data_IF_948805936220
#
_entry.id   IF_948805936220
#
_cell.length_a   1.000
_cell.length_b   1.000
_cell.length_c   1.000
_cell.angle_alpha   90.00
_cell.angle_beta   90.00
_cell.angle_gamma   90.00
#
_symmetry.space_group_name_H-M   'P 1'
#
loop_
_entity.id
_entity.type
_entity.pdbx_description
1 polymer ?
#
# COMPACT_ATOMS: atom_id res chain seq x y z
N UNK A 1 -26.24 0.74 -62.18
CA UNK A 1 -25.24 1.45 -61.63
C UNK A 1 -26.17 2.34 -60.49
N UNK A 2 -26.39 2.23 -59.26
CA UNK A 2 -26.95 3.06 -58.53
C UNK A 2 -26.14 2.91 -57.33
N UNK A 3 -25.85 4.87 -57.23
CA UNK A 3 -25.15 5.86 -56.73
C UNK A 3 -25.59 5.62 -54.97
N UNK A 4 -24.51 4.86 -54.24
CA UNK A 4 -24.31 5.30 -52.69
C UNK A 4 -24.63 6.82 -52.15
N UNK A 5 -25.46 6.93 -51.23
CA UNK A 5 -25.28 8.69 -50.62
C UNK A 5 -24.64 8.37 -49.69
N UNK A 6 -23.65 9.82 -49.84
CA UNK A 6 -22.34 10.22 -48.97
C UNK A 6 -22.99 9.94 -47.29
N UNK A 7 -21.85 10.05 -46.50
CA UNK A 7 -22.36 9.88 -45.09
C UNK A 7 -22.23 11.79 -44.52
N UNK A 8 -23.31 11.42 -43.42
CA UNK A 8 -23.40 12.84 -43.11
C UNK A 8 -22.58 13.55 -41.75
N UNK A 9 -22.27 14.76 -42.16
CA UNK A 9 -20.89 15.27 -40.94
C UNK A 9 -21.34 15.41 -40.01
N UNK A 10 -20.07 14.79 -39.44
CA UNK A 10 -19.97 14.62 -37.78
C UNK A 10 -20.00 15.73 -37.00
N UNK A 11 -21.07 15.90 -36.10
CA UNK A 11 -21.23 17.01 -34.98
C UNK A 11 -19.79 17.70 -34.75
N UNK A 12 -19.59 19.40 -34.52
CA UNK A 12 -18.37 19.72 -34.01
C UNK A 12 -17.94 19.14 -32.79
N UNK A 13 -17.14 19.15 -31.88
CA UNK A 13 -16.66 19.45 -30.54
C UNK A 13 -17.36 20.44 -29.99
N UNK A 14 -17.92 20.48 -28.87
CA UNK A 14 -18.14 21.06 -27.91
C UNK A 14 -16.82 21.99 -27.32
N UNK A 15 -16.76 23.14 -27.60
CA UNK A 15 -15.60 24.23 -26.66
C UNK A 15 -16.57 24.54 -25.07
N UNK A 16 -17.11 23.71 -24.67
CA UNK A 16 -16.71 23.87 -23.01
C UNK A 16 -15.68 24.14 -22.82
N UNK A 17 -15.34 24.84 -21.77
CA UNK A 17 -13.87 25.11 -20.65
C UNK A 17 -14.10 24.37 -20.02
N UNK A 18 -12.71 23.56 -19.40
CA UNK A 18 -12.85 22.74 -18.30
C UNK A 18 -13.19 23.74 -16.79
N UNK A 19 -14.11 22.75 -16.58
CA UNK A 19 -14.29 23.38 -14.80
C UNK A 19 -13.10 23.18 -13.97
N UNK A 20 -12.90 24.70 -13.40
CA UNK A 20 -11.68 25.73 -12.53
C UNK A 20 -12.17 24.69 -11.39
N UNK A 21 -10.43 24.23 -11.03
CA UNK A 21 -10.69 23.46 -9.60
C UNK A 21 -11.46 24.09 -8.43
N UNK A 22 -12.15 23.14 -7.78
CA UNK A 22 -13.09 23.56 -6.74
C UNK A 22 -11.70 23.98 -5.45
N UNK A 23 -11.93 25.37 -5.34
CA UNK A 23 -11.04 25.84 -4.39
C UNK A 23 -11.97 25.36 -2.86
N UNK A 24 -10.60 25.08 -2.18
CA UNK A 24 -10.89 24.43 -0.77
C UNK A 24 -11.02 25.44 -0.27
N UNK A 25 -11.95 25.14 1.06
CA UNK A 25 -12.19 26.03 2.26
C UNK A 25 -11.02 26.82 2.91
N UNK A 26 -11.27 28.07 3.05
CA UNK A 26 -9.79 28.27 4.00
C UNK A 26 -9.84 28.25 5.28
N UNK A 27 -9.01 27.90 6.08
CA UNK A 27 -8.41 28.12 7.01
C UNK A 27 -8.08 27.01 7.97
N UNK A 28 -7.35 26.23 7.70
CA UNK A 28 -6.44 25.66 8.77
C UNK A 28 -4.90 26.09 9.13
N UNK A 29 -4.60 26.48 10.47
CA UNK A 29 -3.65 27.15 10.49
C UNK A 29 -2.43 26.85 10.27
N UNK A 30 -1.43 27.44 9.63
CA UNK A 30 -0.27 27.14 8.41
C UNK A 30 0.86 26.47 8.97
N UNK A 31 1.00 26.80 10.88
CA UNK A 31 1.87 25.86 11.29
C UNK A 31 1.48 24.85 12.56
N UNK A 32 1.71 23.73 12.02
CA UNK A 32 1.66 22.73 13.58
C UNK A 32 2.32 23.32 14.48
N UNK A 33 1.67 22.77 15.87
CA UNK A 33 2.06 23.64 17.18
C UNK A 33 3.88 22.29 17.00
N UNK A 34 4.69 22.42 17.89
CA UNK A 34 5.97 21.93 17.97
C UNK A 34 5.85 20.29 18.03
N UNK A 35 5.07 20.06 18.77
CA UNK A 35 4.53 18.80 18.99
C UNK A 35 4.01 17.58 18.01
N UNK A 36 3.45 18.92 16.99
CA UNK A 36 2.57 17.75 16.22
C UNK A 36 3.30 17.75 14.91
N UNK A 37 4.39 18.35 14.82
CA UNK A 37 5.31 18.15 13.68
C UNK A 37 5.82 16.99 13.60
N UNK A 38 6.26 16.31 14.30
CA UNK A 38 6.78 15.00 14.31
C UNK A 38 5.70 13.69 14.27
N UNK A 39 4.10 13.91 14.67
CA UNK A 39 3.14 13.33 14.17
C UNK A 39 3.49 12.12 13.11
N UNK A 40 3.70 12.35 11.91
CA UNK A 40 3.83 11.30 10.64
C UNK A 40 5.50 10.93 10.64
N UNK A 41 5.95 11.31 11.51
CA UNK A 41 7.39 10.30 11.43
C UNK A 41 7.56 9.07 12.61
N UNK A 42 8.49 8.47 12.15
CA UNK A 42 8.66 7.03 12.56
C UNK A 42 8.79 7.29 14.54
N UNK A 43 8.29 6.63 14.78
CA UNK A 43 7.94 6.67 16.29
C UNK A 43 9.28 7.11 17.33
N UNK A 44 10.36 6.40 16.79
CA UNK A 44 11.49 6.49 17.01
C UNK A 44 12.53 8.12 16.94
N UNK A 45 11.59 8.44 16.49
CA UNK A 45 11.95 10.10 15.89
C UNK A 45 12.23 11.29 17.19
N UNK A 46 13.57 11.84 16.82
CA UNK A 46 13.79 12.28 17.84
C UNK A 46 14.83 13.91 16.89
N UNK A 47 14.14 14.94 18.10
CA UNK A 47 15.52 15.97 17.04
C UNK A 47 16.44 16.49 17.97
N UNK A 48 17.21 16.70 17.77
CA UNK A 48 18.66 17.24 18.66
C UNK A 48 19.21 18.51 18.16
N UNK A 49 19.69 19.44 18.81
CA UNK A 49 20.18 21.16 18.30
C UNK A 49 20.42 20.97 16.57
N UNK A 50 20.36 22.60 16.70
CA UNK A 50 21.00 22.47 14.79
C UNK A 50 19.79 21.49 14.02
N UNK A 51 18.97 21.42 14.61
CA UNK A 51 17.87 20.78 13.38
C UNK A 51 18.22 19.27 12.87
N UNK A 52 18.96 18.43 13.52
CA UNK A 52 19.69 17.58 13.09
C UNK A 52 18.27 15.94 14.01
N UNK A 53 18.27 15.47 12.75
CA UNK A 53 16.59 14.62 12.93
C UNK A 53 17.29 13.06 12.92
N UNK A 54 17.06 12.61 13.75
CA UNK A 54 17.30 10.78 14.36
C UNK A 54 16.29 9.79 14.15
N UNK A 55 16.34 8.62 13.77
CA UNK A 55 15.67 8.04 13.62
C UNK A 55 16.00 6.93 13.65
N UNK A 56 15.70 5.20 14.81
CA UNK A 56 15.65 4.48 15.08
C UNK A 56 17.51 5.05 15.57
N UNK A 57 17.65 6.46 16.35
CA UNK A 57 18.65 6.42 17.51
C UNK A 57 19.77 7.31 16.32
N UNK A 58 19.73 7.09 14.61
CA UNK A 58 20.75 7.42 13.66
C UNK A 58 20.40 8.47 13.31
N UNK A 59 21.31 9.81 12.97
CA UNK A 59 21.23 10.84 12.50
C UNK A 59 21.17 10.15 11.04
N UNK A 60 20.06 11.30 10.35
CA UNK A 60 19.93 11.09 8.96
C UNK A 60 20.89 12.14 8.00
N UNK A 61 21.46 12.82 8.22
CA UNK A 61 22.34 13.00 7.90
C UNK A 61 24.01 11.84 7.84
N UNK A 62 23.95 11.49 8.48
CA UNK A 62 24.89 10.23 8.82
C UNK A 62 25.01 8.84 7.29
N UNK A 63 23.34 8.46 7.80
CA UNK A 63 22.72 8.01 6.35
C UNK A 63 23.07 8.17 5.28
N UNK A 64 22.75 9.72 5.35
CA UNK A 64 22.74 10.56 3.46
C UNK A 64 24.29 10.01 3.38
N UNK A 65 25.47 10.55 4.03
CA UNK A 65 26.87 10.44 3.94
C UNK A 65 27.60 9.20 3.70
N UNK A 66 27.12 8.21 4.39
CA UNK A 66 27.65 7.06 4.13
C UNK A 66 26.71 6.26 3.18
N UNK A 67 25.46 5.96 2.82
CA UNK A 67 24.88 5.73 1.75
C UNK A 67 24.48 6.42 0.49
N UNK A 68 24.78 7.51 0.48
CA UNK A 68 24.20 8.84 -0.98
C UNK A 68 22.95 8.79 -0.30
N UNK A 69 22.44 9.67 -1.34
CA UNK A 69 21.04 10.50 -1.45
C UNK A 69 20.51 9.72 -3.49
N UNK A 70 19.09 9.60 -3.54
CA UNK A 70 18.31 9.70 -2.72
C UNK A 70 18.50 8.20 -1.55
N UNK A 71 17.97 8.53 -0.64
CA UNK A 71 18.18 7.07 0.38
C UNK A 71 16.88 6.87 1.01
N UNK A 72 16.25 5.61 1.63
CA UNK A 72 15.02 5.44 1.82
C UNK A 72 15.89 4.82 3.64
N UNK A 73 14.77 5.42 4.52
CA UNK A 73 15.40 4.84 5.87
C UNK A 73 14.71 4.12 6.45
N UNK A 74 14.62 2.85 7.08
CA UNK A 74 13.28 2.46 7.39
C UNK A 74 13.57 2.10 8.93
N UNK A 75 12.31 2.42 9.66
CA UNK A 75 12.49 2.08 11.06
C UNK A 75 12.17 0.49 11.53
N UNK A 76 13.20 -0.08 11.90
CA UNK A 76 12.68 -1.59 12.52
C UNK A 76 12.04 -1.50 13.85
N UNK A 77 12.23 -0.71 14.61
CA UNK A 77 11.37 -0.94 15.82
C UNK A 77 9.89 -0.43 15.79
N UNK A 78 9.85 0.52 14.73
CA UNK A 78 8.73 1.30 14.34
C UNK A 78 7.68 -0.16 14.03
N UNK A 79 8.53 -0.59 12.52
CA UNK A 79 7.68 -1.70 12.26
C UNK A 79 7.22 -2.34 12.55
N UNK A 80 7.67 -3.38 14.17
CA UNK A 80 7.68 -4.11 14.68
C UNK A 80 6.80 -4.09 16.21
N UNK A 81 6.85 -2.69 15.86
CA UNK A 81 5.29 -2.27 17.00
C UNK A 81 4.65 -2.14 16.54
N UNK A 82 4.53 -1.51 14.92
CA UNK A 82 3.15 -1.43 14.63
C UNK A 82 2.55 -3.09 13.93
N UNK A 83 3.20 -3.89 13.70
CA UNK A 83 2.76 -5.43 14.19
C UNK A 83 2.06 -5.98 15.09
N UNK A 84 2.83 -6.20 16.29
CA UNK A 84 2.38 -5.95 17.58
C UNK A 84 0.86 -4.93 18.04
N UNK A 85 0.95 -3.75 17.57
CA UNK A 85 -0.23 -3.35 17.72
C UNK A 85 -1.86 -3.84 16.99
N UNK A 86 -1.06 -4.52 15.61
CA UNK A 86 -2.12 -5.16 15.09
C UNK A 86 -2.52 -6.41 15.70
N UNK A 87 -1.57 -7.29 16.25
CA UNK A 87 -1.84 -8.53 16.98
C UNK A 87 -2.94 -8.13 17.84
N UNK A 88 -2.61 -7.19 18.89
CA UNK A 88 -3.07 -6.41 20.38
C UNK A 88 -4.59 -5.93 19.96
N UNK A 89 -4.23 -5.17 18.69
CA UNK A 89 -5.96 -4.70 18.45
C UNK A 89 -6.78 -6.12 18.28
N UNK A 90 -6.65 -7.19 17.16
CA UNK A 90 -6.93 -8.06 16.85
C UNK A 90 -6.28 -9.74 17.36
N UNK A 91 -6.78 -9.73 18.74
CA UNK A 91 -6.12 -10.56 19.34
C UNK A 91 -6.68 -12.35 18.83
N UNK A 92 -8.06 -12.26 18.56
CA UNK A 92 -8.18 -13.55 17.57
C UNK A 92 -7.92 -14.01 16.62
N UNK A 93 -7.93 -12.84 16.04
CA UNK A 93 -7.65 -12.55 14.35
C UNK A 93 -6.11 -13.13 13.61
N UNK A 94 -6.28 -13.51 12.47
CA UNK A 94 -4.77 -13.58 11.57
C UNK A 94 -4.31 -12.15 10.98
N UNK A 95 -3.50 -11.84 11.23
CA UNK A 95 -2.98 -10.56 10.70
C UNK A 95 -2.19 -11.31 9.28
N UNK A 96 -1.87 -10.62 8.36
CA UNK A 96 -1.13 -10.70 7.17
C UNK A 96 -0.50 -9.69 6.74
N UNK A 97 0.85 -9.23 6.74
CA UNK A 97 1.23 -8.29 6.44
C UNK A 97 1.17 -7.80 4.73
N UNK A 98 0.83 -7.03 4.27
CA UNK A 98 0.63 -6.99 2.50
C UNK A 98 1.67 -6.66 1.62
N UNK A 99 2.12 -7.18 1.59
CA UNK A 99 4.20 -7.46 0.74
C UNK A 99 3.88 -6.29 -0.20
N UNK A 100 2.85 -5.90 -0.97
CA UNK A 100 2.98 -4.93 -1.86
C UNK A 100 3.17 -3.36 -1.77
N UNK A 101 3.01 -3.60 -0.29
CA UNK A 101 3.27 -1.97 0.00
C UNK A 101 5.22 -2.21 0.32
N UNK A 102 5.62 -2.94 0.55
CA UNK A 102 6.99 -3.30 0.60
C UNK A 102 7.53 -4.40 0.99
N UNK A 103 8.00 -5.24 0.40
CA UNK A 103 9.17 -6.08 0.91
C UNK A 103 10.93 -6.54 0.39
N UNK A 104 11.08 -6.84 1.31
CA UNK A 104 12.57 -7.87 1.25
C UNK A 104 13.12 -8.42 2.43
N UNK A 105 14.22 -9.03 2.22
CA UNK A 105 14.61 -10.29 3.12
C UNK A 105 14.46 -9.98 4.44
N UNK A 106 14.83 -8.74 4.86
CA UNK A 106 14.97 -8.63 6.28
C UNK A 106 13.44 -7.79 6.90
N UNK A 107 12.76 -7.56 6.05
CA UNK A 107 10.97 -7.41 6.36
C UNK A 107 10.14 -8.11 6.45
N UNK A 108 10.55 -9.38 5.41
CA UNK A 108 9.59 -10.44 5.57
C UNK A 108 10.05 -11.31 6.97
N UNK A 109 11.28 -11.45 7.12
CA UNK A 109 11.81 -12.18 8.50
C UNK A 109 11.50 -11.50 9.68
N UNK A 110 11.33 -9.84 10.05
CA UNK A 110 10.69 -9.31 11.01
C UNK A 110 8.93 -9.51 10.76
N UNK A 111 8.35 -9.62 10.02
CA UNK A 111 7.04 -10.11 9.95
C UNK A 111 6.89 -11.24 10.50
N UNK A 112 7.75 -12.01 10.15
CA UNK A 112 7.51 -13.46 10.50
C UNK A 112 7.82 -13.75 12.07
N UNK A 113 8.58 -13.36 12.65
CA UNK A 113 9.75 -13.01 13.98
C UNK A 113 8.25 -12.10 15.23
N UNK A 114 7.42 -11.86 14.66
CA UNK A 114 6.24 -10.71 15.18
C UNK A 114 5.09 -11.68 14.93
N UNK A 115 5.13 -12.68 14.54
CA UNK A 115 4.01 -13.68 14.14
C UNK A 115 2.68 -13.05 13.24
N UNK A 116 3.23 -12.50 12.16
CA UNK A 116 2.26 -12.34 11.35
C UNK A 116 2.36 -13.82 10.01
N UNK A 117 1.68 -13.60 9.00
CA UNK A 117 1.36 -14.02 8.04
C UNK A 117 1.59 -13.19 6.88
N UNK A 118 1.87 -13.52 5.58
CA UNK A 118 1.64 -12.47 4.52
C UNK A 118 0.89 -12.45 3.35
N UNK A 119 0.37 -11.43 2.81
CA UNK A 119 -0.24 -11.78 1.85
C UNK A 119 1.03 -10.90 0.44
N UNK A 120 0.73 -12.24 -0.74
CA UNK A 120 1.31 -12.30 -1.78
C UNK A 120 0.64 -11.80 -3.05
N UNK A 121 1.15 -11.57 -4.06
CA UNK A 121 0.61 -11.05 -5.38
C UNK A 121 1.13 -11.84 -6.46
N UNK A 122 2.04 -11.93 -6.34
CA UNK A 122 3.39 -12.95 -7.60
C UNK A 122 3.92 -13.95 -7.04
N UNK A 123 4.66 -14.88 -7.86
CA UNK A 123 5.62 -15.64 -8.06
C UNK A 123 6.38 -14.64 -7.43
N UNK A 124 7.49 -13.61 -7.40
CA UNK A 124 8.49 -13.01 -7.13
C UNK A 124 8.60 -12.74 -5.78
N UNK A 125 7.08 -12.07 -5.01
CA UNK A 125 6.75 -12.23 -3.71
C UNK A 125 7.10 -12.83 -2.86
N UNK A 126 6.26 -14.15 -3.47
CA UNK A 126 6.25 -15.40 -2.52
C UNK A 126 7.29 -16.32 -2.86
N UNK A 127 8.00 -15.91 -3.80
CA UNK A 127 9.50 -17.21 -3.77
C UNK A 127 10.97 -16.24 -2.80
N UNK A 128 10.76 -14.61 -2.63
CA UNK A 128 11.84 -14.15 -2.14
C UNK A 128 11.06 -13.77 -0.43
N UNK A 129 9.96 -14.36 -0.07
CA UNK A 129 9.23 -15.08 1.46
C UNK A 129 10.03 -16.25 1.15
N UNK A 130 9.81 -17.07 1.08
CA UNK A 130 9.96 -18.76 1.35
C UNK A 130 11.54 -18.80 1.34
N UNK A 131 12.75 -18.05 0.18
CA UNK A 131 13.65 -18.21 0.31
C UNK A 131 14.72 -17.19 1.96
N UNK A 132 13.92 -16.88 2.40
CA UNK A 132 14.12 -16.40 3.70
C UNK A 132 13.65 -17.21 4.77
N UNK A 133 13.07 -18.22 4.65
CA UNK A 133 12.38 -19.49 5.77
C UNK A 133 11.11 -18.99 6.39
N UNK A 134 10.51 -17.72 5.50
CA UNK A 134 8.82 -17.58 6.01
C UNK A 134 8.12 -18.77 5.61
N UNK A 135 7.36 -19.01 6.86
CA UNK A 135 6.44 -20.74 6.31
C UNK A 135 5.41 -20.26 5.29
N UNK A 136 5.42 -21.44 4.09
CA UNK A 136 4.23 -20.89 3.22
C UNK A 136 3.07 -20.89 3.46
N UNK A 137 2.62 -22.27 4.43
CA UNK A 137 1.37 -22.40 5.31
C UNK A 137 0.80 -20.77 5.82
N UNK A 138 1.59 -20.05 5.90
CA UNK A 138 1.11 -18.86 6.54
C UNK A 138 0.98 -17.59 5.67
N UNK A 139 1.18 -18.00 4.15
CA UNK A 139 0.85 -16.97 2.98
C UNK A 139 -0.74 -17.09 2.34
N UNK A 140 -1.19 -16.04 2.20
CA UNK A 140 -1.89 -15.73 1.35
C UNK A 140 -1.69 -15.22 0.31
N UNK A 141 -2.15 -15.98 -1.29
CA UNK A 141 -1.87 -16.02 -2.44
C UNK A 141 -2.94 -14.52 -2.91
N UNK A 142 -2.85 -13.99 -3.29
CA UNK A 142 -3.88 -12.80 -3.97
C UNK A 142 -3.60 -12.36 -5.35
N UNK A 143 -4.23 -11.87 -6.18
CA UNK A 143 -4.24 -11.44 -7.42
C UNK A 143 -5.34 -11.62 -8.08
N UNK A 144 -5.91 -10.16 -9.03
CA UNK A 144 -6.82 -10.26 -9.61
C UNK A 144 -6.85 -11.37 -11.29
N UNK A 145 -5.69 -11.18 -11.50
CA UNK A 145 -5.38 -12.23 -12.40
C UNK A 145 -4.11 -12.77 -12.35
N UNK A 146 -3.97 -14.09 -11.59
CA UNK A 146 -3.00 -15.28 -11.40
C UNK A 146 -2.23 -15.63 -12.50
N UNK A 147 -1.21 -15.57 -13.30
CA UNK A 147 -0.24 -16.74 -13.90
C UNK A 147 -0.85 -18.06 -13.60
N UNK A 148 -0.15 -19.14 -15.12
CA UNK A 148 -0.17 -20.22 -14.55
C UNK A 148 1.23 -20.44 -14.02
N UNK A 149 2.57 -19.71 -13.71
CA UNK A 149 3.41 -19.52 -13.12
C UNK A 149 3.44 -19.38 -11.51
N UNK A 150 2.66 -18.10 -11.45
CA UNK A 150 1.99 -17.68 -10.01
C UNK A 150 1.20 -19.04 -9.54
N UNK A 151 0.58 -19.81 -9.77
CA UNK A 151 -0.60 -20.86 -9.29
C UNK A 151 0.87 -22.13 -9.30
N UNK A 152 1.47 -22.21 -10.16
CA UNK A 152 2.27 -23.72 -10.07
C UNK A 152 2.97 -23.42 -8.95
N UNK A 153 3.73 -22.37 -9.06
CA UNK A 153 4.61 -21.72 -8.21
C UNK A 153 4.09 -21.70 -5.87
N UNK A 154 2.76 -21.21 -6.36
CA UNK A 154 2.18 -21.12 -5.02
C UNK A 154 1.52 -22.76 -4.52
N UNK A 155 1.43 -23.56 -5.52
CA UNK A 155 1.12 -24.69 -5.09
C UNK A 155 2.30 -25.86 -4.76
N UNK A 156 3.18 -25.54 -5.50
CA UNK A 156 4.57 -26.22 -5.33
C UNK A 156 4.83 -25.59 -4.04
N UNK A 157 5.38 -24.78 -3.66
CA UNK A 157 5.74 -24.17 -2.59
C UNK A 157 4.51 -24.56 -0.84
N UNK A 158 3.45 -24.52 -1.51
CA UNK A 158 2.01 -24.97 -0.12
C UNK A 158 2.07 -24.04 0.06
N UNK A 159 1.36 -23.05 -0.47
CA UNK A 159 1.06 -21.99 0.69
C UNK A 159 -0.29 -22.23 0.83
N UNK A 160 -0.50 -21.48 2.46
CA UNK A 160 -1.67 -21.74 3.26
C UNK A 160 -2.95 -21.18 2.78
N UNK A 161 -3.55 -20.57 1.60
CA UNK A 161 -4.83 -20.33 0.83
C UNK A 161 -4.32 -19.39 -0.32
N UNK A 162 -5.42 -19.94 -1.62
CA UNK A 162 -5.06 -19.04 -2.66
C UNK A 162 -6.68 -18.32 -2.48
N UNK A 163 -6.36 -16.78 -2.90
CA UNK A 163 -7.94 -16.61 -2.89
C UNK A 163 -8.37 -15.74 -4.23
N UNK A 164 -9.67 -16.61 -4.60
CA UNK A 164 -10.06 -16.75 -6.11
C UNK A 164 -10.64 -15.31 -6.26
N UNK A 165 -10.64 -15.13 -7.33
CA UNK A 165 -10.73 -13.42 -7.89
C UNK A 165 -11.63 -13.87 -9.27
N UNK A 166 -11.29 -14.82 -10.03
CA UNK A 166 -12.33 -14.99 -11.23
C UNK A 166 -12.96 -16.58 -10.97
N UNK A 167 -13.79 -16.73 -11.80
CA UNK A 167 -14.82 -18.06 -11.72
C UNK A 167 -13.10 -19.01 -12.76
N UNK A 168 -12.65 -18.22 -13.45
CA UNK A 168 -11.80 -19.13 -14.57
C UNK A 168 -10.71 -19.96 -13.91
N UNK A 169 -10.09 -18.52 -12.72
CA UNK A 169 -9.37 -19.37 -11.94
C UNK A 169 -9.48 -20.89 -10.94
N UNK A 170 -10.72 -20.90 -10.56
CA UNK A 170 -11.57 -22.13 -9.97
C UNK A 170 -10.43 -23.48 -10.80
N UNK A 171 -11.36 -23.67 -12.05
CA UNK A 171 -10.56 -24.59 -12.99
C UNK A 171 -9.33 -24.62 -12.77
N UNK A 172 -8.51 -23.21 -13.19
CA UNK A 172 -6.84 -23.63 -13.40
C UNK A 172 -6.23 -24.05 -12.00
N UNK A 173 -7.09 -24.08 -11.03
CA UNK A 173 -6.20 -23.87 -9.40
C UNK A 173 -6.34 -25.63 -9.39
N UNK A 174 -7.81 -26.32 -10.08
CA UNK A 174 -8.42 -27.63 -9.73
C UNK A 174 -7.57 -28.31 -10.58
N UNK A 175 -6.95 -27.75 -12.00
CA UNK A 175 -6.09 -28.74 -12.50
C UNK A 175 -4.84 -28.79 -12.07
N UNK A 176 -4.33 -27.90 -11.44
CA UNK A 176 -3.13 -27.76 -10.75
C UNK A 176 -2.72 -28.41 -9.44
N UNK A 177 -3.38 -28.59 -8.77
CA UNK A 177 -3.59 -29.39 -7.55
C UNK A 177 -3.51 -30.98 -7.58
N UNK A 178 -4.11 -31.03 -9.14
CA UNK A 178 -4.22 -32.53 -9.05
C UNK A 178 -5.55 -33.48 -8.58
N UNK A 179 -4.89 -34.91 -8.67
CA UNK A 179 -6.12 -35.68 -7.65
C UNK A 179 -5.61 -36.03 -6.58
N UNK A 180 -4.15 -35.43 -5.99
CA UNK A 180 -4.01 -36.22 -4.50
C UNK A 180 -3.93 -35.18 -3.52
N UNK A 181 -3.85 -33.99 -4.48
CA UNK A 181 -3.84 -33.09 -3.20
C UNK A 181 -5.12 -32.46 -2.93
N UNK A 182 -4.86 -31.08 -1.93
CA UNK A 182 -6.02 -30.39 -1.77
C UNK A 182 -5.76 -29.02 -1.00
N UNK A 183 -5.96 -28.13 -1.95
CA UNK A 183 -5.67 -26.28 -1.51
C UNK A 183 -7.21 -25.49 -0.85
N UNK A 184 -6.47 -24.77 -0.24
CA UNK A 184 -7.35 -23.93 0.66
C UNK A 184 -7.93 -23.02 -0.12
N UNK A 185 -8.96 -22.53 -0.39
CA UNK A 185 -9.10 -21.28 -1.29
C UNK A 185 -10.30 -20.30 -0.47
N UNK A 186 -10.29 -18.79 -0.62
CA UNK A 186 -11.11 -18.26 -0.31
C UNK A 186 -11.60 -17.92 -2.06
N UNK A 187 -13.00 -16.75 -1.61
CA UNK A 187 -13.53 -16.20 -2.82
C UNK A 187 -13.37 -14.15 -2.29
N UNK A 188 -12.74 -14.00 -3.29
CA UNK A 188 -12.96 -12.29 -2.89
C UNK A 188 -14.16 -11.85 -3.43
N UNK A 189 -14.55 -11.22 -2.95
CA UNK A 189 -16.14 -10.66 -3.25
C UNK A 189 -15.92 -9.22 -3.35
N UNK A 190 -16.91 -8.68 -4.16
CA UNK A 190 -17.19 -7.31 -4.63
C UNK A 190 -18.46 -6.59 -3.27
N UNK A 191 -18.28 -6.19 -2.30
CA UNK A 191 -19.46 -5.90 -1.34
C UNK A 191 -19.98 -4.57 -1.68
N UNK A 192 -20.24 -4.22 -2.79
CA UNK A 192 -20.80 -3.05 -3.24
C UNK A 192 -20.59 -1.90 -2.68
N UNK A 193 -19.60 -1.56 -1.79
CA UNK A 193 -18.86 -0.40 -0.71
C UNK A 193 -18.02 0.87 -1.57
N UNK A 194 -18.53 1.90 -1.45
CA UNK A 194 -17.56 2.74 -2.00
C UNK A 194 -16.66 3.07 -0.90
N UNK A 195 -15.56 3.22 -0.75
CA UNK A 195 -14.70 3.50 0.50
C UNK A 195 -13.07 4.10 0.11
N UNK A 196 -12.58 5.11 0.28
CA UNK A 196 -11.56 5.60 0.71
C UNK A 196 -10.94 6.62 -0.71
N UNK A 197 -9.83 6.93 -0.68
CA UNK A 197 -9.57 8.74 -0.60
C UNK A 197 -9.48 9.07 -2.26
N UNK A 198 -8.72 8.20 -3.35
CA UNK A 198 -8.44 8.70 -4.61
C UNK A 198 -9.18 7.19 -5.28
N UNK A 199 -10.29 8.41 -6.53
CA UNK A 199 -11.01 7.44 -7.33
C UNK A 199 -10.21 5.64 -7.71
N UNK A 200 -8.93 5.51 -8.38
CA UNK A 200 -7.63 4.91 -8.54
C UNK A 200 -7.36 4.05 -7.62
N UNK A 201 -7.67 4.50 -6.06
CA UNK A 201 -7.64 3.27 -5.09
C UNK A 201 -8.81 2.90 -4.27
N UNK A 202 -9.67 2.85 -5.16
CA UNK A 202 -11.46 2.42 -4.79
C UNK A 202 -11.31 1.25 -4.73
N UNK A 203 -11.66 0.09 -4.36
CA UNK A 203 -11.65 -1.42 -4.77
C UNK A 203 -12.77 -2.69 -4.40
N UNK A 204 -13.92 -1.69 -3.72
CA UNK A 204 -14.78 -2.20 -2.89
C UNK A 204 -16.94 -2.50 -4.10
N UNK A 205 -16.27 -0.67 -4.75
CA UNK A 205 -17.41 -0.86 -5.84
C UNK A 205 -17.89 -1.96 -6.96
N UNK A 206 -19.01 -2.15 -7.17
CA UNK A 206 -19.70 -3.30 -8.28
C UNK A 206 -18.76 -2.87 -9.42
N UNK A 207 -18.11 -1.95 -10.23
CA UNK A 207 -17.86 -1.49 -11.19
C UNK A 207 -16.46 -1.97 -11.06
N UNK A 208 -15.62 -2.70 -10.84
CA UNK A 208 -14.38 -2.89 -10.28
C UNK A 208 -13.32 -4.01 -11.31
N UNK A 209 -12.48 -4.20 -11.43
CA UNK A 209 -11.88 -5.65 -11.76
C UNK A 209 -11.21 -6.46 -11.29
N UNK A 210 -11.78 -6.09 -9.42
CA UNK A 210 -10.96 -6.69 -8.42
C UNK A 210 -12.72 -7.99 -8.22
N UNK A 211 -12.45 -9.04 -7.60
CA UNK A 211 -13.56 -9.52 -7.18
C UNK A 211 -15.48 -9.84 -7.65
N UNK A 212 -15.57 -11.01 -7.37
CA UNK A 212 -17.30 -11.32 -7.89
C UNK A 212 -18.38 -10.58 -6.94
N UNK A 213 -19.00 -10.10 -7.75
CA UNK A 213 -20.33 -9.36 -6.98
C UNK A 213 -21.31 -10.03 -6.52
N UNK A 214 -21.54 -9.71 -5.00
CA UNK A 214 -22.34 -10.10 -4.68
C UNK A 214 -24.15 -10.25 -5.21
N UNK A 215 -23.98 -8.87 -5.37
CA UNK A 215 -25.68 -8.40 -5.96
C UNK A 215 -25.80 -9.17 -6.98
N UNK A 216 -25.01 -9.52 -8.05
CA UNK A 216 -25.32 -10.01 -9.48
C UNK A 216 -25.45 -11.69 -9.37
N UNK A 217 -25.15 -12.38 -7.93
CA UNK A 217 -25.14 -13.43 -7.76
C UNK A 217 -23.67 -14.10 -8.53
N UNK A 218 -23.28 -13.49 -8.67
CA UNK A 218 -21.22 -14.30 -9.96
C UNK A 218 -20.67 -14.27 -8.26
N UNK A 219 -20.69 -14.43 -7.05
CA UNK A 219 -20.27 -14.66 -5.91
C UNK A 219 -20.88 -15.98 -5.37
N UNK A 220 -21.90 -15.79 -5.56
CA UNK A 220 -22.54 -17.57 -4.94
C UNK A 220 -22.92 -18.35 -6.47
N UNK A 221 -22.22 -17.76 -7.77
CA UNK A 221 -22.09 -18.97 -8.92
C UNK A 221 -20.56 -19.73 -8.09
N UNK A 222 -19.64 -18.90 -8.22
CA UNK A 222 -18.40 -18.92 -8.02
C UNK A 222 -18.04 -19.91 -6.77
N UNK A 223 -18.87 -20.03 -5.71
CA UNK A 223 -18.43 -20.41 -4.65
C UNK A 223 -19.48 -21.82 -5.11
N UNK A 224 -20.75 -22.27 -5.58
CA UNK A 224 -21.06 -23.49 -5.78
C UNK A 224 -20.02 -23.91 -6.94
N UNK A 225 -19.82 -23.79 -7.90
CA UNK A 225 -18.51 -24.14 -8.57
C UNK A 225 -16.77 -24.54 -7.67
N UNK A 226 -17.06 -24.09 -6.82
CA UNK A 226 -15.36 -24.39 -6.03
C UNK A 226 -15.87 -25.51 -5.05
N UNK A 227 -17.75 -25.58 -4.48
CA UNK A 227 -17.87 -26.58 -3.72
C UNK A 227 -18.29 -28.21 -4.15
N UNK A 228 -18.15 -27.85 -5.92
CA UNK A 228 -18.27 -29.11 -6.66
C UNK A 228 -16.99 -29.59 -7.14
N UNK A 229 -15.68 -29.03 -6.37
CA UNK A 229 -14.12 -29.47 -7.05
C UNK A 229 -13.80 -30.45 -5.46
N UNK A 230 -13.09 -31.38 -5.70
CA UNK A 230 -12.83 -32.61 -4.24
C UNK A 230 -11.72 -32.33 -4.69
N UNK A 231 -10.62 -31.30 -4.45
CA UNK A 231 -9.52 -30.89 -4.40
C UNK A 231 -9.56 -29.49 -3.68
N UNK A 232 -10.16 -28.77 -3.90
CA UNK A 232 -10.76 -27.11 -3.21
C UNK A 232 -11.17 -27.31 -2.13
N UNK A 233 -10.89 -26.64 -1.06
CA UNK A 233 -11.28 -26.71 0.57
C UNK A 233 -11.74 -25.06 0.00
N UNK A 234 -13.28 -24.43 0.13
CA UNK A 234 -13.18 -22.87 0.51
C UNK A 234 -13.65 -22.68 1.58
N UNK A 235 -12.39 -22.57 2.15
CA UNK A 235 -12.43 -21.80 4.18
C UNK A 235 -13.08 -20.36 4.31
N UNK A 236 -13.34 -19.26 3.07
CA UNK A 236 -14.15 -18.53 3.90
C UNK A 236 -13.90 -17.20 2.31
N UNK A 237 -14.72 -16.20 3.08
CA UNK A 237 -14.48 -14.98 2.05
C UNK A 237 -13.78 -13.82 2.03
N UNK A 238 -13.11 -13.30 1.43
CA UNK A 238 -11.90 -12.08 1.49
C UNK A 238 -12.54 -10.57 0.65
N UNK A 239 -12.55 -9.71 0.78
CA UNK A 239 -13.11 -8.34 0.40
C UNK A 239 -11.82 -7.57 0.89
N UNK A 240 -11.69 -6.22 -0.41
CA UNK A 240 -10.86 -5.70 0.11
C UNK A 240 -11.43 -4.43 -0.62
N UNK A 241 -11.68 -3.03 0.31
CA UNK A 241 -12.73 -2.02 -0.36
C UNK A 241 -12.17 -0.83 -0.38
N UNK A 242 -10.54 -0.61 0.09
CA UNK A 242 -9.91 0.38 -1.09
C UNK A 242 -8.77 0.58 -0.22
N UNK A 243 -8.01 2.12 -0.49
CA UNK A 243 -7.10 2.33 0.96
C UNK A 243 -7.47 3.41 1.15
N UNK A 244 -6.63 4.17 1.89
CA UNK A 244 -7.22 5.59 3.00
C UNK A 244 -8.23 5.45 3.30
N UNK A 245 -8.27 4.51 4.14
CA UNK A 245 -10.15 4.58 4.87
C UNK A 245 -9.95 5.18 6.11
N UNK A 246 -10.74 6.44 6.07
CA UNK A 246 -10.09 6.65 8.08
C UNK A 246 -11.35 6.43 8.85
N UNK A 247 -12.40 6.47 8.16
CA UNK A 247 -14.21 6.06 8.98
C UNK A 247 -13.77 4.45 8.84
N UNK A 248 -14.22 3.95 10.08
CA UNK A 248 -14.66 2.46 10.26
C UNK A 248 -15.81 1.83 9.66
N UNK A 249 -17.22 3.11 9.21
CA UNK A 249 -18.53 2.87 9.05
C UNK A 249 -18.62 1.93 7.71
N UNK A 250 -17.67 1.84 6.72
CA UNK A 250 -17.49 0.77 5.78
C UNK A 250 -17.24 -0.56 5.81
N UNK A 251 -16.21 -1.05 6.78
CA UNK A 251 -15.91 -1.79 7.54
C UNK A 251 -17.00 -2.79 8.04
N UNK A 252 -18.16 -1.74 9.07
CA UNK A 252 -18.98 -2.56 9.31
C UNK A 252 -20.20 -2.64 8.56
N UNK A 253 -20.47 -1.41 7.26
CA UNK A 253 -21.05 -2.59 6.49
C UNK A 253 -20.69 -3.79 5.59
N UNK A 254 -19.35 -3.96 5.36
CA UNK A 254 -18.63 -4.98 5.01
C UNK A 254 -19.15 -5.96 5.76
N UNK A 255 -19.00 -6.09 7.05
CA UNK A 255 -19.38 -7.41 7.78
C UNK A 255 -20.35 -7.96 7.54
N UNK A 256 -21.73 -6.98 7.64
CA UNK A 256 -23.30 -7.41 7.20
C UNK A 256 -23.20 -8.19 6.17
N UNK A 257 -22.75 -7.34 5.46
CA UNK A 257 -22.67 -8.22 3.67
C UNK A 257 -22.37 -9.45 3.17
N UNK A 258 -20.71 -9.45 4.03
CA UNK A 258 -20.05 -10.55 3.63
C UNK A 258 -20.81 -11.77 5.20
N UNK A 259 -21.56 -11.48 5.98
CA UNK A 259 -22.13 -12.29 6.99
C UNK A 259 -23.65 -13.17 6.25
N UNK A 260 -24.05 -12.14 5.72
CA UNK A 260 -25.18 -12.34 4.84
C UNK A 260 -25.05 -13.23 3.70
N UNK A 261 -23.90 -13.13 3.10
CA UNK A 261 -23.62 -14.19 1.98
C UNK A 261 -23.17 -15.39 2.72
N UNK A 262 -22.41 -15.34 3.75
CA UNK A 262 -22.34 -16.93 4.31
C UNK A 262 -23.66 -17.72 5.04
N UNK A 263 -24.61 -16.70 5.46
CA UNK A 263 -25.80 -17.14 5.92
C UNK A 263 -26.47 -17.95 4.43
N UNK A 264 -26.27 -17.47 3.57
CA UNK A 264 -27.15 -17.99 2.17
C UNK A 264 -25.93 -19.41 1.61
N UNK A 265 -24.82 -19.01 1.55
CA UNK A 265 -24.31 -20.35 1.77
C UNK A 265 -24.04 -22.00 2.24
N UNK A 266 -24.48 -21.13 3.87
CA UNK A 266 -25.27 -22.58 4.66
C UNK A 266 -26.29 -22.96 4.30
N UNK A 267 -27.38 -22.00 4.28
CA UNK A 267 -28.46 -22.15 3.76
C UNK A 267 -29.27 -23.04 2.70
N UNK A 268 -28.13 -22.62 1.43
CA UNK A 268 -27.95 -23.32 -0.30
C UNK A 268 -27.20 -24.70 -0.17
N UNK A 269 -25.97 -25.05 0.81
CA UNK A 269 -25.14 -26.12 0.06
C UNK A 269 -25.03 -26.63 1.40
N UNK A 270 -24.94 -26.23 2.84
CA UNK A 270 -25.03 -26.84 4.05
C UNK A 270 -23.59 -26.50 4.41
N UNK A 271 -22.97 -25.93 4.10
CA UNK A 271 -21.61 -25.66 4.11
C UNK A 271 -21.18 -24.00 5.35
N UNK A 272 -20.75 -24.77 6.53
CA UNK A 272 -20.77 -23.39 7.05
C UNK A 272 -18.90 -22.87 7.06
N UNK A 273 -19.00 -21.70 6.84
CA UNK A 273 -17.33 -21.01 6.64
C UNK A 273 -16.68 -20.18 7.09
N UNK A 274 -15.39 -20.88 7.85
CA UNK A 274 -14.91 -20.83 9.32
C UNK A 274 -14.21 -19.39 9.22
N UNK A 275 -13.79 -18.75 7.87
CA UNK A 275 -13.11 -17.40 8.33
C UNK A 275 -13.64 -16.05 7.28
N UNK A 276 -13.58 -15.07 7.36
CA UNK A 276 -13.70 -13.74 6.43
C UNK A 276 -12.19 -12.83 6.98
N UNK A 277 -12.35 -12.76 5.59
CA UNK A 277 -10.53 -11.87 4.94
C UNK A 277 -11.70 -10.68 5.07
N UNK A 278 -11.51 -9.61 5.93
CA UNK A 278 -11.58 -7.88 5.41
C UNK A 278 -10.77 -7.22 5.09
N UNK A 279 -9.70 -7.93 4.49
CA UNK A 279 -8.62 -6.70 3.91
C UNK A 279 -7.61 -6.24 4.66
N UNK A 280 -7.56 -5.09 4.41
CA UNK A 280 -7.13 -3.43 5.06
C UNK A 280 -7.31 -2.15 4.38
N UNK A 281 -6.58 -1.36 3.80
CA UNK A 281 -7.12 -0.34 3.13
C UNK A 281 -6.81 1.03 4.25
N UNK A 282 -6.65 0.59 5.49
CA UNK A 282 -6.59 1.00 6.77
C UNK A 282 -5.33 2.57 6.17
N UNK A 283 -7.02 4.35 6.92
CA UNK A 283 -5.94 5.06 6.48
C UNK A 283 -4.61 5.50 7.56
N UNK A 284 -3.74 6.51 6.74
CA UNK A 284 -2.68 7.33 7.67
C UNK A 284 -2.77 8.57 7.59
N UNK A 285 -2.13 9.38 8.05
CA UNK A 285 -1.81 10.60 7.61
C UNK A 285 -0.67 10.68 7.18
N UNK A 286 -0.60 11.45 6.18
CA UNK A 286 0.66 12.01 5.18
C UNK A 286 1.23 12.91 5.82
N UNK A 287 0.47 14.29 6.50
CA UNK A 287 0.62 15.38 6.69
C UNK A 287 0.44 15.59 8.22
N UNK A 288 1.03 16.35 8.94
CA UNK A 288 0.81 16.90 10.61
C UNK A 288 -0.99 17.34 10.76
N UNK A 289 -1.76 16.66 11.28
CA UNK A 289 -3.25 17.46 11.29
C UNK A 289 -4.38 16.44 10.59
N UNK A 290 -3.69 15.41 9.74
CA UNK A 290 -4.56 14.66 8.53
C UNK A 290 -5.16 13.84 9.18
N UNK A 291 -6.45 13.14 9.22
CA UNK A 291 -7.25 12.00 9.74
C UNK A 291 -6.52 10.67 9.44
N UNK A 292 -6.24 10.00 10.44
CA UNK A 292 -5.89 8.16 10.34
C UNK A 292 -6.83 7.63 10.58
N UNK A 293 -6.94 5.87 10.66
CA UNK A 293 -7.59 5.43 10.82
C UNK A 293 -7.16 5.32 12.72
N UNK A 294 -8.14 5.07 13.97
CA UNK A 294 -8.06 4.28 14.94
C UNK A 294 -8.60 3.39 14.74
N UNK A 295 -7.41 2.48 14.87
CA UNK A 295 -7.26 1.09 14.98
C UNK A 295 -8.38 0.69 15.90
N UNK A 296 -7.62 1.40 17.12
CA UNK A 296 -8.64 0.30 18.28
C UNK A 296 -9.92 0.62 18.34
N UNK A 297 -10.71 1.92 17.59
CA UNK A 297 -12.04 1.89 17.81
C UNK A 297 -12.41 1.04 16.32
N UNK A 298 -11.77 0.50 15.34
CA UNK A 298 -12.01 -0.29 14.19
C UNK A 298 -12.20 -1.93 14.43
N UNK A 299 -10.97 -1.80 15.05
CA UNK A 299 -11.36 -3.41 16.43
C UNK A 299 -12.18 -3.77 17.19
N UNK A 300 -12.79 -2.85 17.82
CA UNK A 300 -13.40 -2.89 18.86
C UNK A 300 -15.40 -3.03 18.12
N UNK A 301 -15.54 -2.30 17.23
CA UNK A 301 -16.61 -1.97 16.67
C UNK A 301 -17.11 -3.11 15.34
N UNK A 302 -15.76 -3.21 14.52
CA UNK A 302 -15.82 -4.71 14.05
C UNK A 302 -15.81 -5.88 14.67
N UNK A 303 -15.55 -6.57 15.69
CA UNK A 303 -16.08 -7.29 16.52
C UNK A 303 -17.01 -7.35 16.96
N UNK A 304 -17.87 -6.41 17.61
CA UNK A 304 -18.68 -6.23 17.80
C UNK A 304 -19.93 -6.76 16.58
N UNK A 305 -20.02 -5.52 15.72
CA UNK A 305 -20.65 -6.21 14.48
C UNK A 305 -20.56 -7.28 14.20
N UNK A 306 -19.44 -7.89 14.10
CA UNK A 306 -19.53 -9.49 12.79
C UNK A 306 -20.52 -10.45 13.99
N UNK A 307 -20.13 -10.20 15.82
CA UNK A 307 -20.81 -11.39 16.84
C UNK A 307 -22.08 -10.73 16.31
N UNK A 308 -22.64 -9.54 16.47
CA UNK A 308 -23.95 -9.31 16.13
C UNK A 308 -24.74 -10.08 15.15
N UNK A 309 -23.88 -9.63 13.63
CA UNK A 309 -24.15 -10.30 12.73
C UNK A 309 -24.50 -11.63 12.51
N UNK A 310 -23.38 -12.73 13.02
CA UNK A 310 -23.42 -14.04 13.27
C UNK A 310 -24.58 -14.38 13.94
N UNK A 311 -24.63 -13.61 15.09
CA UNK A 311 -25.89 -14.11 16.12
C UNK A 311 -27.17 -14.44 15.35
N UNK A 312 -27.75 -12.71 14.56
CA UNK A 312 -28.85 -12.52 13.64
C UNK A 312 -28.81 -13.68 13.00
N UNK A 313 -27.99 -14.03 12.18
CA UNK A 313 -27.94 -15.15 10.93
C UNK A 313 -27.67 -16.63 11.56
N UNK A 314 -27.38 -16.71 12.68
CA UNK A 314 -27.55 -17.86 13.32
C UNK A 314 -26.29 -18.77 12.86
N UNK A 315 -25.05 -18.04 12.66
CA UNK A 315 -24.00 -18.72 12.05
C UNK A 315 -22.87 -18.39 13.63
N UNK A 316 -22.13 -19.86 13.86
CA UNK A 316 -20.78 -19.02 14.70
C UNK A 316 -19.67 -17.71 13.86
N UNK A 317 -19.28 -17.50 14.70
CA UNK A 317 -18.45 -16.07 14.46
C UNK A 317 -17.15 -16.97 13.75
N UNK A 318 -16.88 -16.51 12.57
CA UNK A 318 -15.58 -16.90 11.81
C UNK A 318 -14.34 -15.96 12.28
N UNK A 319 -13.25 -16.83 12.09
CA UNK A 319 -11.86 -16.38 12.26
C UNK A 319 -11.74 -15.33 11.47
N UNK A 320 -11.57 -13.80 12.22
CA UNK A 320 -11.34 -12.63 11.45
C UNK A 320 -9.96 -12.84 10.89
N UNK A 321 -9.72 -12.15 9.72
CA UNK A 321 -8.29 -11.91 8.75
C UNK A 321 -8.30 -10.77 8.32
N UNK A 322 -7.32 -9.80 8.67
CA UNK A 322 -6.84 -8.40 8.37
C UNK A 322 -4.99 -8.58 7.63
N UNK A 323 -5.50 -7.79 6.75
CA UNK A 323 -4.07 -7.64 5.70
C UNK A 323 -3.50 -5.87 5.55
N UNK A 324 -2.94 -5.71 7.00
CA UNK A 324 -2.09 -4.59 6.97
C UNK A 324 -0.90 -4.32 6.29
N UNK A 325 -0.71 -3.38 5.34
CA UNK A 325 0.37 -2.65 4.66
C UNK A 325 0.98 -1.98 5.03
N UNK A 326 0.06 -0.87 4.05
CA UNK A 326 0.77 0.69 4.46
C UNK A 326 1.00 1.04 5.95
N UNK A 327 -0.24 0.57 6.70
CA UNK A 327 -0.32 1.00 8.47
C UNK A 327 0.72 0.57 9.03
N UNK A 328 1.25 -0.37 8.46
CA UNK A 328 2.12 -1.12 9.14
C UNK A 328 3.84 -0.64 8.83
N UNK A 329 4.20 -0.34 7.57
CA UNK A 329 5.41 -0.24 6.77
C UNK A 329 5.68 1.75 6.29
N UNK A 330 4.52 2.02 6.12
CA UNK A 330 4.32 3.98 5.59
C UNK A 330 4.85 4.47 6.85
N UNK A 331 4.44 4.40 8.06
CA UNK A 331 4.64 5.63 8.45
C UNK A 331 6.38 5.20 9.09
N UNK A 332 6.41 4.50 8.90
CA UNK A 332 7.97 3.99 9.56
C UNK A 332 9.20 4.09 8.66
N UNK A 333 9.46 4.47 7.64
CA UNK A 333 9.83 4.83 6.39
C UNK A 333 9.91 6.59 6.21
N UNK A 334 11.19 7.17 6.18
CA UNK A 334 11.52 8.20 5.48
C UNK A 334 12.47 8.02 4.23
N UNK A 335 12.24 8.73 3.56
CA UNK A 335 12.90 9.31 2.17
C UNK A 335 13.83 10.85 2.29
N UNK A 336 15.00 10.46 1.93
CA UNK A 336 16.09 11.40 2.33
C UNK A 336 16.74 11.71 1.10
N UNK A 337 16.78 13.28 0.52
CA UNK A 337 17.04 13.52 -0.84
C UNK A 337 17.74 14.79 -0.26
N UNK A 338 19.44 15.06 -1.34
CA UNK A 338 19.90 16.45 -1.75
C UNK A 338 18.86 17.29 -2.68
N UNK A 339 19.61 18.61 -2.15
CA UNK A 339 19.30 19.37 -3.00
C UNK A 339 20.36 20.07 -3.86
N UNK A 340 20.22 19.59 -4.92
CA UNK A 340 20.87 19.89 -6.44
C UNK A 340 20.69 21.60 -6.96
N UNK A 341 19.90 22.30 -6.57
CA UNK A 341 19.67 23.17 -7.31
C UNK A 341 17.83 24.25 -7.16
N UNK A 342 18.27 25.12 -6.81
CA UNK A 342 17.06 26.05 -6.22
C UNK A 342 16.84 27.04 -7.26
N UNK A 343 15.72 27.14 -8.06
CA UNK A 343 15.52 28.33 -8.96
C UNK A 343 14.27 28.79 -8.82
N UNK A 344 14.63 30.11 -8.66
CA UNK A 344 13.31 31.24 -8.43
C UNK A 344 12.89 31.82 -10.06
N UNK A 345 11.62 31.73 -9.84
CA UNK A 345 11.05 32.05 -11.39
C UNK A 345 10.02 33.42 -10.58
N UNK A 346 9.07 34.60 -11.45
CA UNK A 346 8.31 35.56 -10.48
C UNK A 346 7.24 34.91 -10.29
N UNK A 347 6.47 33.40 -10.12
CA UNK A 347 5.59 33.14 -9.61
C UNK A 347 5.89 31.98 -8.85
N UNK A 348 7.16 31.08 -8.97
CA UNK A 348 7.40 30.06 -7.82
C UNK A 348 9.16 30.39 -7.64
N UNK A 349 9.10 29.41 -6.50
CA UNK A 349 10.15 29.06 -5.86
C UNK A 349 10.51 27.33 -6.38
N UNK A 350 11.10 26.50 -7.51
CA UNK A 350 11.67 25.13 -6.79
C UNK A 350 12.96 24.76 -6.48
N UNK A 351 12.87 23.44 -5.35
CA UNK A 351 13.49 22.94 -4.81
C UNK A 351 14.08 21.87 -6.12
N UNK A 352 15.49 21.80 -6.61
CA UNK A 352 15.09 20.40 -7.13
C UNK A 352 16.13 19.69 -6.08
N UNK A 353 15.71 18.74 -6.27
CA UNK A 353 16.69 17.54 -5.39
C UNK A 353 16.90 16.54 -6.44
N UNK A 354 18.18 15.56 -6.35
CA UNK A 354 18.55 14.18 -6.30
C UNK A 354 18.01 12.64 -6.92
N UNK A 355 16.38 12.73 -6.22
CA UNK A 355 15.42 11.55 -6.24
C UNK A 355 14.61 12.19 -7.40
N UNK A 356 13.03 11.55 -7.44
CA UNK A 356 11.76 12.09 -8.37
C UNK A 356 11.01 11.31 -8.38
N UNK A 357 10.01 11.47 -9.46
CA UNK A 357 9.45 10.67 -9.50
C UNK A 357 9.51 8.45 -9.85
N UNK A 358 10.56 8.84 -10.09
CA UNK A 358 11.53 7.58 -10.87
C UNK A 358 11.54 6.55 -8.79
N UNK A 359 11.11 7.21 -8.02
CA UNK A 359 11.72 6.78 -6.46
C UNK A 359 10.38 7.05 -5.76
N UNK A 360 9.99 8.30 -6.08
CA UNK A 360 8.69 8.32 -5.74
C UNK A 360 7.35 8.89 -6.65
N UNK A 361 6.63 8.21 -7.25
CA UNK A 361 5.53 8.38 -8.14
C UNK A 361 4.41 8.60 -7.42
N UNK A 362 4.29 8.67 -6.59
CA UNK A 362 2.94 8.37 -5.49
C UNK A 362 2.03 10.02 -5.69
N UNK A 363 2.88 11.10 -5.50
CA UNK A 363 2.17 12.77 -6.07
C UNK A 363 1.74 12.49 -7.27
N UNK A 364 2.46 12.02 -8.47
CA UNK A 364 2.44 12.29 -9.90
C UNK A 364 0.80 11.13 -9.86
N UNK A 365 1.03 9.89 -9.58
CA UNK A 365 -0.30 8.88 -9.62
C UNK A 365 -1.17 9.10 -9.28
N UNK A 366 -1.39 10.12 -7.70
CA UNK A 366 -2.58 10.25 -6.84
C UNK A 366 -3.14 11.10 -5.99
N UNK A 367 -1.89 12.08 -6.30
CA UNK A 367 -1.69 13.28 -6.10
C UNK A 367 -1.51 13.74 -4.23
N UNK A 368 -0.39 12.40 -3.79
CA UNK A 368 -0.56 12.34 -2.50
C UNK A 368 0.40 13.60 -2.05
N UNK A 369 -0.04 14.27 -1.18
CA UNK A 369 0.89 15.58 -0.44
C UNK A 369 1.55 14.98 0.57
N UNK A 370 3.09 15.57 0.99
CA UNK A 370 4.31 15.07 1.56
C UNK A 370 4.11 16.35 2.49
N UNK A 371 4.88 16.17 3.32
CA UNK A 371 5.32 17.35 4.68
C UNK A 371 7.33 17.41 4.30
N UNK A 372 8.18 17.43 3.28
CA UNK A 372 9.19 17.67 3.83
C UNK A 372 9.59 18.56 4.75
N UNK A 373 11.12 18.30 5.39
CA UNK A 373 11.14 18.98 6.12
C UNK A 373 13.17 19.04 5.63
N UNK A 374 13.68 20.68 5.56
CA UNK A 374 15.52 20.60 6.18
C UNK A 374 15.76 20.00 7.07
N UNK A 375 16.81 18.83 6.98
CA UNK A 375 17.87 18.29 8.11
C UNK A 375 18.68 18.63 7.82
N UNK A 376 19.69 18.16 9.19
CA UNK A 376 21.37 18.32 9.00
C UNK A 376 21.68 19.85 9.38
N UNK A 377 21.03 20.88 9.53
CA UNK A 377 21.00 22.12 9.85
C UNK A 377 19.77 23.03 10.56
N UNK A 378 19.93 23.63 11.32
CA UNK A 378 19.05 24.81 12.04
C UNK A 378 19.72 26.36 10.44
N UNK A 379 18.01 26.51 9.95
CA UNK A 379 17.77 28.16 9.72
C UNK A 379 16.97 28.82 10.76
N UNK A 380 17.52 30.01 10.40
CA UNK A 380 16.77 31.33 10.97
C UNK A 380 16.16 32.40 10.04
N UNK A 381 16.19 31.69 9.05
CA UNK A 381 15.67 32.08 7.79
C UNK A 381 13.75 31.94 8.18
N UNK A 382 12.78 33.01 7.54
CA UNK A 382 11.26 32.60 7.87
C UNK A 382 11.62 31.74 6.55
N UNK A 383 10.09 30.52 6.98
CA UNK A 383 9.61 30.20 5.92
C UNK A 383 9.24 30.92 4.39
N UNK A 384 9.55 30.10 3.09
CA UNK A 384 9.44 30.66 1.86
C UNK A 384 8.25 29.38 1.04
N UNK A 385 7.34 29.43 0.53
CA UNK A 385 6.24 28.58 -0.02
C UNK A 385 7.28 28.22 -1.64
N UNK A 386 7.80 26.84 -1.81
CA UNK A 386 8.23 26.34 -2.91
C UNK A 386 7.35 24.92 -3.20
N UNK A 387 8.06 24.24 -4.28
CA UNK A 387 7.76 23.27 -4.96
C UNK A 387 8.65 22.91 -4.79
N UNK A 388 8.48 21.34 -4.20
CA UNK A 388 9.98 20.34 -4.48
C UNK A 388 9.87 19.68 -5.15
N UNK A 389 11.11 19.39 -6.37
CA UNK A 389 10.52 18.82 -8.18
C UNK A 389 11.89 17.95 -8.05
N UNK A 390 11.96 16.77 -8.63
CA UNK A 390 12.65 15.70 -8.91
C UNK A 390 13.92 16.08 -9.98
N UNK A 391 14.61 15.20 -10.39
CA UNK A 391 15.39 15.51 -11.57
C UNK A 391 15.44 14.65 -12.57
N UNK A 392 13.95 14.45 -13.22
CA UNK A 392 13.36 13.48 -14.78
C UNK A 392 13.58 14.56 -15.32
N UNK A 393 13.31 14.40 -16.99
CA UNK A 393 13.11 15.48 -17.86
C UNK A 393 11.70 15.29 -18.10
N UNK A 394 10.74 15.55 -17.12
CA UNK A 394 9.43 14.98 -17.08
C UNK A 394 8.78 16.53 -16.47
N UNK A 395 7.48 16.98 -16.73
CA UNK A 395 6.92 18.14 -16.03
C UNK A 395 5.87 17.46 -14.43
N UNK A 396 5.50 16.72 -14.76
CA UNK A 396 4.74 15.96 -13.93
C UNK A 396 5.60 15.51 -12.31
N UNK A 397 7.19 15.60 -12.62
CA UNK A 397 8.28 14.98 -11.73
C UNK A 397 8.34 16.38 -10.54
N UNK A 398 7.16 15.96 -9.29
CA UNK A 398 6.66 16.95 -8.73
C UNK A 398 6.71 16.32 -7.13
N UNK A 399 7.68 16.42 -6.51
CA UNK A 399 7.59 15.38 -5.07
C UNK A 399 6.60 15.99 -3.78
N UNK A 400 6.43 16.89 -3.63
CA UNK A 400 5.74 18.42 -2.95
C UNK A 400 5.50 19.69 -3.58
N UNK A 401 4.23 19.83 -3.41
CA UNK A 401 3.75 21.19 -3.95
C UNK A 401 3.41 22.53 -2.94
N UNK A 402 3.66 23.73 -3.26
CA UNK A 402 3.58 24.81 -2.12
C UNK A 402 3.88 24.43 -0.40
N UNK A 403 4.61 23.68 -0.54
CA UNK A 403 5.33 23.48 1.32
C UNK A 403 6.04 24.35 1.68
N UNK A 404 5.97 24.58 2.88
CA UNK A 404 6.90 25.66 3.65
C UNK A 404 8.52 24.89 3.49
N UNK A 405 9.72 26.01 3.28
CA UNK A 405 10.84 25.09 3.69
C UNK A 405 11.51 26.74 4.03
N UNK A 406 12.48 26.69 4.87
CA UNK A 406 13.37 27.88 4.81
C UNK A 406 13.80 28.92 3.65
N UNK A 407 13.62 30.02 3.67
CA UNK A 407 14.02 30.87 2.65
C UNK A 407 15.50 30.58 2.06
N UNK A 408 16.39 30.54 3.10
CA UNK A 408 17.51 30.05 2.68
C UNK A 408 18.31 28.94 2.30
N UNK A 409 17.44 28.02 2.09
CA UNK A 409 17.50 26.40 1.51
C UNK A 409 17.94 26.63 0.07
N UNK A 410 19.02 25.66 -0.27
CA UNK A 410 20.37 25.77 -0.89
C UNK A 410 20.84 24.44 -1.41
N UNK A 411 21.96 24.55 -2.90
CA UNK A 411 22.11 23.38 -2.88
C UNK A 411 23.39 22.96 -2.04
N UNK A 412 23.23 20.96 -1.83
CA UNK A 412 23.70 20.77 -0.83
C UNK A 412 22.91 20.38 0.38
N UNK A 413 22.08 21.26 0.99
CA UNK A 413 21.22 21.40 2.06
C UNK A 413 20.23 19.56 1.55
N UNK A 414 19.69 19.12 2.91
CA UNK A 414 19.15 17.24 2.38
C UNK A 414 17.79 17.83 3.29
N UNK A 415 16.82 17.44 2.68
CA UNK A 415 15.23 16.86 2.64
C UNK A 415 15.25 15.75 2.72
N UNK A 416 14.32 16.04 4.12
CA UNK A 416 13.60 14.19 4.20
C UNK A 416 11.94 14.45 4.52
N UNK A 417 11.50 13.46 3.51
CA UNK A 417 10.29 13.18 3.55
C UNK A 417 9.51 11.73 4.37
N UNK A 418 8.79 12.17 5.49
CA UNK A 418 8.38 11.00 6.22
C UNK A 418 7.27 10.16 5.08
N UNK A 419 6.62 9.62 5.68
CA UNK A 419 5.67 8.40 5.33
C UNK A 419 6.01 7.73 4.17
N UNK A 420 7.29 7.82 4.13
CA UNK A 420 8.03 7.11 2.55
C UNK A 420 8.18 5.24 2.73
N UNK A 421 8.29 4.87 3.96
CA UNK A 421 8.07 3.36 3.59
C UNK A 421 7.28 2.65 2.88
N UNK A 422 6.27 2.92 2.34
CA UNK A 422 5.12 2.44 1.52
C UNK A 422 5.00 3.03 0.33
N UNK A 423 5.01 1.29 -0.65
CA UNK A 423 4.91 2.09 -2.22
C UNK A 423 5.87 2.96 -2.50
N UNK A 424 7.22 3.11 -2.11
CA UNK A 424 8.39 3.56 -2.63
C UNK A 424 9.04 2.82 -3.64
N UNK A 425 9.65 2.25 -2.53
CA UNK A 425 11.05 1.36 -3.95
C UNK A 425 10.07 0.30 -4.41
N UNK A 426 8.80 -0.25 -3.95
CA UNK A 426 7.97 -1.07 -4.52
C UNK A 426 7.05 -0.44 -5.54
N UNK A 427 6.57 0.62 -5.77
CA UNK A 427 7.12 1.14 -7.21
C UNK A 427 7.57 1.93 -7.88
N UNK A 428 8.98 1.83 -7.76
CA UNK A 428 10.33 2.51 -7.47
C UNK A 428 10.46 2.18 -9.23
N UNK A 429 10.69 2.87 -10.73
CA UNK A 429 11.10 2.89 -11.82
C UNK A 429 12.59 2.94 -11.88
N UNK A 430 13.29 2.67 -12.79
CA UNK A 430 14.14 3.48 -13.78
C UNK A 430 14.34 4.31 -14.90
N UNK A 431 13.14 5.27 -14.54
CA UNK A 431 13.08 6.10 -15.24
C UNK A 431 14.49 6.87 -15.93
N UNK A 432 14.33 7.69 -17.16
CA UNK A 432 15.99 8.23 -17.18
C UNK A 432 16.72 7.16 -17.13
N UNK A 433 16.85 5.94 -16.78
CA UNK A 433 17.96 5.03 -16.28
C UNK A 433 18.96 5.43 -15.35
N UNK A 434 17.60 6.38 -14.50
CA UNK A 434 18.26 6.57 -12.86
C UNK A 434 17.82 5.18 -11.96
N UNK A 435 19.24 4.72 -11.08
CA UNK A 435 19.04 3.84 -10.47
C UNK A 435 18.17 3.55 -9.19
N UNK A 436 17.37 2.70 -8.63
CA UNK A 436 16.71 2.93 -6.99
C UNK A 436 17.47 3.44 -6.45
N UNK A 437 17.15 3.99 -5.58
CA UNK A 437 17.70 3.75 -3.98
C UNK A 437 18.00 2.87 -3.38
N UNK A 438 18.90 2.79 -2.39
CA UNK A 438 19.06 1.78 -1.27
C UNK A 438 17.77 1.91 -0.49
N UNK A 439 18.11 0.62 0.27
CA UNK A 439 16.57 0.87 1.97
C UNK A 439 17.96 0.46 3.28
N UNK A 440 17.99 1.27 3.95
CA UNK A 440 18.92 1.40 5.16
C UNK A 440 17.59 1.05 6.14
N UNK A 441 18.14 0.10 7.48
CA UNK A 441 17.42 -0.17 7.92
C UNK A 441 18.02 0.57 9.40
N UNK A 442 17.06 0.93 10.45
CA UNK A 442 17.70 1.93 11.74
C UNK A 442 17.27 1.56 12.76
N UNK A 443 17.91 0.50 14.06
CA UNK A 443 17.96 0.23 15.09
C UNK A 443 18.78 0.61 16.19
N UNK A 444 18.38 1.12 17.25
CA UNK A 444 19.28 0.84 18.82
C UNK A 444 20.58 1.87 17.97
N UNK A 445 20.80 2.90 17.38
CA UNK A 445 22.04 3.47 16.87
C UNK A 445 22.60 3.00 15.93
N UNK A 446 22.34 2.01 15.52
CA UNK A 446 22.89 1.33 14.08
C UNK A 446 21.80 1.38 12.93
N UNK A 447 22.31 1.60 11.98
CA UNK A 447 22.45 1.70 10.45
C UNK A 447 22.81 0.28 9.93
N UNK A 448 22.18 -0.65 8.75
CA UNK A 448 22.23 -1.50 8.40
C UNK A 448 21.40 -1.39 7.21
N UNK A 449 22.37 -1.94 6.25
CA UNK A 449 21.58 -1.54 4.73
C UNK A 449 20.75 -2.91 4.35
N UNK A 450 20.19 -3.15 3.95
CA UNK A 450 18.78 -3.71 3.59
C UNK A 450 18.72 -4.05 1.77
N UNK A 451 18.39 -3.22 1.25
CA UNK A 451 18.66 -3.23 -0.33
C UNK A 451 19.70 -2.23 -0.72
N UNK A 452 20.79 -2.72 -1.58
CA UNK A 452 21.28 -1.84 -1.94
C UNK A 452 21.13 -1.01 -3.10
N UNK A 453 21.95 0.28 -3.80
CA UNK A 453 21.32 0.95 -4.66
C UNK A 453 21.85 0.36 -5.65
N UNK A 454 20.63 0.36 -6.67
CA UNK A 454 20.44 -0.29 -7.92
C UNK A 454 22.15 0.40 -8.73
N UNK A 455 23.09 0.01 -9.06
CA UNK A 455 24.24 0.07 -10.44
C UNK A 455 23.86 0.26 -11.67
N UNK A 456 24.93 1.06 -12.53
CA UNK A 456 24.44 1.01 -14.06
C UNK A 456 24.53 -0.03 -14.66
N UNK A 457 25.39 -0.78 -13.71
CA UNK A 457 25.62 -2.47 -14.25
C UNK A 457 24.30 -3.16 -14.61
N UNK A 458 23.65 -2.90 -13.20
CA UNK A 458 22.52 -3.39 -12.96
C UNK A 458 21.73 -3.13 -14.00
N UNK A 459 21.47 -1.71 -14.07
CA UNK A 459 20.69 -1.06 -15.37
C UNK A 459 20.68 -1.79 -16.85
N UNK A 460 22.50 -1.94 -16.96
CA UNK A 460 22.59 -2.62 -18.30
C UNK A 460 22.48 -3.64 -18.56
N UNK A 461 22.16 -4.71 -17.59
CA UNK A 461 22.53 -6.81 -17.13
C UNK A 461 20.92 -6.86 -18.19
N UNK A 462 20.22 -6.23 -18.61
CA UNK A 462 18.91 -6.87 -18.91
C UNK A 462 19.23 -6.11 -20.35
N UNK A 463 20.05 -5.54 -21.15
CA UNK A 463 19.95 -5.14 -22.37
C UNK A 463 21.46 -5.90 -23.13
N UNK A 464 20.80 -6.71 -23.60
CA UNK A 464 21.55 -7.94 -24.50
C UNK A 464 21.71 -7.81 -26.32
N UNK A 465 21.78 -6.58 -26.53
CA UNK A 465 21.07 -6.22 -28.10
C UNK A 465 22.18 -6.04 -28.83
N UNK A 466 23.64 -6.16 -28.23
CA UNK A 466 24.78 -6.26 -29.50
C UNK A 466 25.59 -6.75 -29.35
#
# INVERSE_FOLDING_TARGET
MATLPLPLPLPAPSTAPPAAPSSAPPGAPDHPAPADALSVWPATTTERPHGQLLVGGVPLTEIAEGHGTPVYVLDEADVRERCRTYRTAFPDAEIHYAAKAFLCRALAHWVEEEGLGLDVCSAGELELAVTTGFPPERILLHGNVKSPHDLETALRLGVGRIVIDTPAEIARIAAAVGTEGRQKVMVRVTPGISAGGHRKIRTGSEDQKFGLSIRDGHAQHAIARILDQPHLELTGLHCHLGSQIADVKPYLVAVRRLVGLMARVRDAHGVTLPELDLGSGHGIAYRPGEPALDLTTLARKVRAELAESCAAAGLPVPRLIIEPGRAVVGPAGVAVYRVLAVKRTPGRTFVAVDGGMSDNPRPALYGVRYAPRLVGRHSAAGPERVTVVGRHCEAGDVLAEDVPLPADTRPGDLLALPVAGAYHLSMASSYNLVGRPPVVAVRDGRARLLVRRETLADLRARDVGL
#
